data_IF_745947134361
#
_entry.id   IF_745947134361
#
_cell.length_a   1.000
_cell.length_b   1.000
_cell.length_c   1.000
_cell.angle_alpha   90.00
_cell.angle_beta   90.00
_cell.angle_gamma   90.00
#
_symmetry.space_group_name_H-M   'P 1'
#
loop_
_entity.id
_entity.type
_entity.pdbx_description
1 polymer ?
#
# COMPACT_ATOMS: atom_id res chain seq x y z
N UNK A 1 -4.77 31.35 28.17
CA UNK A 1 -5.39 30.35 26.51
C UNK A 1 -4.01 29.93 26.14
N UNK A 2 -4.03 28.79 26.23
CA UNK A 2 -2.83 27.75 25.75
C UNK A 2 -3.10 26.94 24.42
N UNK A 3 -3.18 27.93 23.68
CA UNK A 3 -3.43 27.25 21.95
C UNK A 3 -2.16 26.70 21.45
N UNK A 4 -1.87 24.84 21.82
CA UNK A 4 -1.22 23.68 21.39
C UNK A 4 -1.19 23.08 20.60
N UNK A 5 -2.19 22.66 19.81
CA UNK A 5 -2.66 21.60 18.97
C UNK A 5 -1.84 21.21 18.36
N UNK A 6 -1.42 22.35 17.06
CA UNK A 6 -1.11 22.45 15.59
C UNK A 6 -0.32 21.70 15.72
N UNK A 7 1.14 21.37 16.22
CA UNK A 7 2.16 20.68 16.30
C UNK A 7 1.96 19.13 16.42
N UNK A 8 1.26 18.57 17.22
CA UNK A 8 0.83 17.29 17.25
C UNK A 8 0.60 16.49 16.36
N UNK A 9 -0.67 17.17 14.95
CA UNK A 9 -1.05 16.80 14.18
C UNK A 9 0.00 16.45 12.98
N UNK A 10 0.74 17.41 12.76
CA UNK A 10 1.60 17.77 12.07
C UNK A 10 2.86 16.44 11.55
N UNK A 11 2.94 15.99 13.15
CA UNK A 11 3.76 15.06 13.20
C UNK A 11 3.15 13.52 12.69
N UNK A 12 1.92 13.41 12.99
CA UNK A 12 1.20 12.09 13.14
C UNK A 12 0.73 12.01 11.69
N UNK A 13 0.88 13.19 11.03
CA UNK A 13 0.45 13.12 9.34
C UNK A 13 1.71 12.73 8.97
N UNK A 14 3.19 13.27 9.27
CA UNK A 14 4.42 12.91 8.68
C UNK A 14 4.89 11.72 9.03
N UNK A 15 4.42 10.70 9.77
CA UNK A 15 4.50 9.25 9.82
C UNK A 15 3.90 8.62 9.51
N UNK A 16 2.30 8.82 9.29
CA UNK A 16 1.53 7.95 8.42
C UNK A 16 2.27 8.16 6.78
N UNK A 17 2.64 9.44 6.32
CA UNK A 17 3.23 9.70 4.72
C UNK A 17 3.78 8.60 4.86
N UNK A 18 5.08 8.18 5.54
CA UNK A 18 6.45 7.46 5.41
C UNK A 18 5.81 5.65 5.50
N UNK A 19 4.71 5.54 6.38
CA UNK A 19 3.93 3.99 6.56
C UNK A 19 3.40 3.69 4.92
N UNK A 20 2.58 4.77 4.27
CA UNK A 20 1.83 4.38 3.10
C UNK A 20 3.48 4.36 2.05
N UNK A 21 4.76 5.29 1.47
CA UNK A 21 5.77 5.10 0.91
C UNK A 21 6.31 3.84 0.63
N UNK A 22 6.54 3.34 2.24
CA UNK A 22 7.16 1.90 2.68
C UNK A 22 6.28 1.08 2.25
N UNK A 23 4.97 1.06 2.06
CA UNK A 23 3.85 0.11 1.92
C UNK A 23 3.63 -0.19 0.08
N UNK A 24 3.84 1.13 -0.15
CA UNK A 24 3.98 0.78 -1.22
C UNK A 24 5.19 0.39 -2.50
N UNK A 25 6.70 0.89 -1.78
CA UNK A 25 7.79 -0.03 -2.08
C UNK A 25 7.59 -1.29 -2.03
N UNK A 26 6.90 -1.54 -1.18
CA UNK A 26 7.17 -3.35 -1.14
C UNK A 26 6.00 -4.00 -1.80
N UNK A 27 5.06 -3.32 -1.86
CA UNK A 27 3.87 -3.68 -3.37
C UNK A 27 4.52 -4.44 -4.47
N UNK A 28 5.51 -2.76 -4.93
CA UNK A 28 6.28 -2.52 -6.25
C UNK A 28 7.14 -3.67 -6.07
N UNK A 29 7.93 -4.45 -4.98
CA UNK A 29 9.01 -5.51 -4.82
C UNK A 29 8.50 -6.41 -5.13
N UNK A 30 6.98 -6.89 -4.69
CA UNK A 30 6.30 -7.68 -4.88
C UNK A 30 6.01 -8.26 -6.80
N UNK A 31 5.25 -6.78 -7.03
CA UNK A 31 5.28 -6.75 -8.31
C UNK A 31 5.63 -7.48 -9.41
N UNK A 32 6.91 -7.15 -8.88
CA UNK A 32 8.14 -7.28 -9.59
C UNK A 32 8.64 -8.95 -9.73
N UNK A 33 8.22 -9.41 -8.66
CA UNK A 33 8.70 -10.95 -8.93
C UNK A 33 7.58 -11.26 -9.17
N UNK A 34 6.26 -10.91 -9.20
CA UNK A 34 4.80 -11.64 -9.67
C UNK A 34 4.75 -11.95 -10.85
N UNK A 35 3.99 -13.23 -11.19
CA UNK A 35 2.72 -12.99 -12.53
C UNK A 35 2.36 -11.76 -13.11
N UNK A 36 2.02 -11.63 -14.70
CA UNK A 36 1.84 -10.71 -14.47
C UNK A 36 0.28 -9.92 -14.12
N UNK A 37 -0.56 -11.06 -14.12
CA UNK A 37 -1.59 -11.23 -13.18
C UNK A 37 -1.73 -10.50 -11.92
N UNK A 38 -1.30 -11.19 -11.19
CA UNK A 38 -0.79 -10.56 -9.63
C UNK A 38 -0.13 -9.10 -9.48
N UNK A 39 1.17 -9.07 -10.71
CA UNK A 39 1.58 -7.65 -10.78
C UNK A 39 0.78 -6.59 -10.78
N UNK A 40 -0.33 -6.55 -11.68
CA UNK A 40 -1.04 -5.61 -12.20
C UNK A 40 -1.62 -5.11 -11.32
N UNK A 41 -2.25 -5.66 -9.77
CA UNK A 41 -2.96 -5.94 -8.49
C UNK A 41 -2.20 -5.41 -7.76
N UNK A 42 -1.01 -5.78 -7.79
CA UNK A 42 -0.16 -5.13 -6.58
C UNK A 42 0.15 -3.67 -7.21
N UNK A 43 0.95 -3.31 -8.43
CA UNK A 43 1.47 -2.01 -8.94
C UNK A 43 0.01 -0.87 -8.52
N UNK A 44 -1.06 -1.45 -8.69
CA UNK A 44 -2.05 -0.65 -8.61
C UNK A 44 -2.36 -0.32 -7.31
N UNK A 45 -1.99 -1.23 -6.77
CA UNK A 45 -2.07 -0.94 -4.78
C UNK A 45 -1.44 -0.22 -4.41
N UNK A 46 0.34 -0.17 -4.89
CA UNK A 46 0.84 0.71 -4.70
C UNK A 46 1.05 2.34 -4.93
N UNK A 47 0.18 2.42 -6.26
CA UNK A 47 -0.14 3.27 -6.55
C UNK A 47 -1.27 3.99 -5.43
N UNK A 48 -2.15 3.51 -5.43
CA UNK A 48 -3.18 3.94 -4.69
C UNK A 48 -2.68 4.46 -3.28
N UNK A 49 -1.75 3.76 -2.95
CA UNK A 49 -1.22 4.30 -1.39
C UNK A 49 -0.20 5.19 -1.75
N UNK A 50 0.49 5.43 -2.65
CA UNK A 50 1.09 6.65 -2.89
C UNK A 50 0.24 7.88 -3.13
N UNK A 51 -0.92 7.69 -3.66
CA UNK A 51 -1.72 8.64 -4.25
C UNK A 51 -3.29 9.20 -2.81
N UNK A 52 -2.76 8.12 -1.83
CA UNK A 52 -4.13 8.18 -1.23
C UNK A 52 -3.31 8.20 0.24
N UNK A 53 -3.12 9.20 1.47
CA UNK A 53 -2.59 9.54 2.53
C UNK A 53 -3.82 7.82 3.31
N UNK A 54 -3.33 6.97 2.74
CA UNK A 54 -4.26 5.12 4.06
C UNK A 54 -3.92 5.86 5.60
N UNK A 55 -5.02 6.03 6.03
CA UNK A 55 -4.82 5.40 7.67
C UNK A 55 -4.34 4.10 8.06
N UNK A 56 -4.27 3.46 7.46
CA UNK A 56 -3.63 2.02 7.63
C UNK A 56 -3.49 1.45 6.66
N UNK A 57 -1.88 1.81 5.96
CA UNK A 57 -1.56 1.15 4.91
C UNK A 57 -1.13 -0.45 5.00
N UNK A 58 -1.03 -0.52 6.07
CA UNK A 58 -0.63 -2.45 6.35
C UNK A 58 -1.71 -2.87 6.12
N UNK A 59 -2.90 -2.65 6.90
CA UNK A 59 -4.18 -3.45 5.95
C UNK A 59 -4.69 -3.19 4.18
N UNK A 60 -4.36 -2.53 3.69
CA UNK A 60 -4.11 -2.27 2.34
C UNK A 60 -3.25 -3.44 1.57
N UNK A 61 -2.13 -3.02 2.19
CA UNK A 61 -1.03 -4.47 1.64
C UNK A 61 -0.84 -6.03 1.79
N UNK A 62 -1.82 -5.70 2.99
CA UNK A 62 -2.13 -7.14 3.06
C UNK A 62 -3.61 -7.59 2.41
N UNK A 63 -4.33 -6.82 2.21
CA UNK A 63 -5.74 -7.09 0.81
C UNK A 63 -5.10 -7.02 -0.29
N UNK A 64 -3.85 -6.49 -0.58
CA UNK A 64 -2.82 -6.35 -1.85
C UNK A 64 -2.96 -8.07 -2.42
N UNK A 65 -2.03 -7.98 -1.29
CA UNK A 65 -1.07 -9.17 -1.63
C UNK A 65 -1.97 -10.78 -1.19
N UNK A 66 -3.31 -10.88 -0.73
CA UNK A 66 -4.36 -11.47 -0.93
C UNK A 66 -4.98 -11.77 -2.07
N UNK A 67 -5.22 -10.29 -2.39
CA UNK A 67 -6.29 -9.69 -3.70
C UNK A 67 -5.33 -10.54 -5.13
N UNK A 68 -3.83 -9.99 -5.19
CA UNK A 68 -2.90 -10.25 -5.98
C UNK A 68 -2.67 -12.32 -6.25
N UNK A 69 -2.42 -13.09 -4.90
CA UNK A 69 -2.87 -14.40 -4.94
C UNK A 69 -3.84 -14.72 -5.20
N UNK A 70 -5.26 -14.71 -5.06
CA UNK A 70 -6.26 -15.07 -6.30
C UNK A 70 -6.06 -14.72 -7.90
N UNK A 71 -5.90 -13.10 -7.91
CA UNK A 71 -5.61 -13.33 -9.96
C UNK A 71 -4.43 -14.34 -10.17
N UNK A 72 -3.19 -14.56 -9.58
CA UNK A 72 -2.49 -15.73 -9.78
C UNK A 72 -2.85 -16.99 -9.63
N UNK A 73 -3.89 -17.52 -8.83
CA UNK A 73 -4.60 -18.16 -8.90
C UNK A 73 -5.67 -18.65 -9.64
N UNK A 74 -6.21 -17.65 -10.13
CA UNK A 74 -6.69 -17.72 -10.96
C UNK A 74 -6.66 -17.91 -12.88
N UNK A 75 -5.19 -18.25 -12.91
CA UNK A 75 -4.84 -18.88 -14.14
C UNK A 75 -4.77 -20.09 -14.03
N UNK A 76 -5.35 -21.06 -14.62
CA UNK A 76 -4.96 -22.55 -14.91
C UNK A 76 -4.05 -22.26 -15.99
N UNK A 77 -3.10 -22.85 -15.52
CA UNK A 77 -1.71 -23.03 -16.14
C UNK A 77 -2.01 -23.63 -17.51
N UNK A 78 -2.15 -22.65 -18.52
CA UNK A 78 -2.29 -23.01 -19.84
C UNK A 78 -0.70 -23.32 -20.39
#
# INVERSE_FOLDING_TARGET
>A
MRSAPLLGLLLLAACGKNASDNAAAQLDNAAAQSDPAAAAVLSNAADDLRENDSANPAAETQNALQAAGNAQAGRPSQ
#
